data_IF_274779721913
#
_entry.id   IF_274779721913
#
_cell.length_a   1.000
_cell.length_b   1.000
_cell.length_c   1.000
_cell.angle_alpha   90.00
_cell.angle_beta   90.00
_cell.angle_gamma   90.00
#
_symmetry.space_group_name_H-M   'P 1'
#
loop_
_entity.id
_entity.type
_entity.pdbx_description
1 polymer ?
#
# COMPACT_ATOMS: atom_id res chain seq x y z
N UNK A 1 -26.00 39.99 11.54
CA UNK A 1 -24.85 38.51 11.43
C UNK A 1 -25.68 38.00 10.17
N UNK A 2 -25.52 38.13 9.26
CA UNK A 2 -25.91 36.68 7.99
C UNK A 2 -25.75 35.01 8.54
N UNK A 3 -26.80 34.87 8.53
CA UNK A 3 -26.46 33.59 8.53
C UNK A 3 -26.75 32.75 7.20
N UNK A 4 -26.13 31.76 7.20
CA UNK A 4 -25.95 30.96 5.74
C UNK A 4 -26.19 29.87 6.29
N UNK A 5 -27.53 29.10 5.13
CA UNK A 5 -28.15 28.11 5.59
C UNK A 5 -28.04 26.92 4.11
N UNK A 6 -27.68 25.50 3.91
CA UNK A 6 -27.92 25.07 2.59
C UNK A 6 -28.21 23.23 3.13
N UNK A 7 -28.32 22.77 2.29
CA UNK A 7 -28.96 21.40 2.35
C UNK A 7 -27.58 20.87 1.55
N UNK A 8 -26.75 19.84 1.94
CA UNK A 8 -25.84 18.89 1.41
C UNK A 8 -26.11 18.11 1.36
N UNK A 9 -26.25 17.09 -0.12
CA UNK A 9 -26.42 15.98 -0.23
C UNK A 9 -24.92 15.50 -1.42
N UNK A 10 -24.80 13.93 -0.43
CA UNK A 10 -23.42 13.55 -0.47
C UNK A 10 -23.59 12.06 -1.01
N UNK A 11 -23.43 10.90 -2.48
CA UNK A 11 -23.17 10.00 -1.99
C UNK A 11 -22.19 9.52 -2.39
N UNK A 12 -21.28 8.29 -2.24
CA UNK A 12 -20.07 8.21 -2.79
C UNK A 12 -20.32 6.16 -2.51
N UNK A 13 -19.51 5.96 -3.69
CA UNK A 13 -19.22 4.73 -3.79
C UNK A 13 -17.58 4.42 -4.11
N UNK A 14 -17.19 3.41 -3.18
CA UNK A 14 -16.08 2.74 -2.95
C UNK A 14 -15.90 1.23 -3.65
N UNK A 15 -15.00 0.83 -4.32
CA UNK A 15 -14.62 -0.44 -4.62
C UNK A 15 -13.11 -0.98 -4.35
N UNK A 16 -13.24 -1.85 -3.50
CA UNK A 16 -11.70 -2.63 -3.15
C UNK A 16 -11.59 -3.53 -3.04
N UNK A 17 -10.23 -4.26 -3.06
CA UNK A 17 -10.34 -5.42 -3.19
C UNK A 17 -8.74 -6.02 -3.27
N UNK A 18 -8.39 -6.90 -2.44
CA UNK A 18 -6.89 -7.70 -2.73
C UNK A 18 -6.70 -8.84 -3.40
N UNK A 19 -5.67 -8.87 -4.28
CA UNK A 19 -5.22 -10.22 -4.72
C UNK A 19 -4.07 -10.48 -4.45
N UNK A 20 -3.33 -11.70 -3.70
CA UNK A 20 -2.66 -12.00 -3.35
C UNK A 20 -1.85 -13.66 -3.92
N UNK A 21 -0.74 -13.85 -4.33
CA UNK A 21 -0.27 -14.47 -4.69
C UNK A 21 0.92 -15.35 -4.12
N UNK A 22 0.96 -16.48 -3.43
CA UNK A 22 2.50 -16.54 -2.98
C UNK A 22 3.12 -18.44 -3.23
N UNK A 23 4.63 -17.90 -3.44
CA UNK A 23 4.72 -19.33 -4.39
C UNK A 23 6.36 -19.68 -3.05
N UNK A 24 6.19 -20.38 -2.64
CA UNK A 24 7.69 -20.91 -1.96
C UNK A 24 7.75 -22.38 -2.50
N UNK A 25 9.48 -21.95 -2.68
CA UNK A 25 10.44 -23.48 -3.02
C UNK A 25 11.25 -23.73 -1.26
N UNK A 26 11.04 -25.08 -1.01
CA UNK A 26 11.70 -25.54 -0.02
C UNK A 26 12.91 -26.35 -0.72
N UNK A 27 14.07 -26.76 0.09
CA UNK A 27 14.85 -27.26 -0.34
C UNK A 27 15.78 -27.84 1.20
N UNK A 28 15.87 -29.43 1.44
CA UNK A 28 16.34 -29.42 2.09
C UNK A 28 17.51 -30.41 1.97
N UNK A 29 18.91 -30.31 2.38
CA UNK A 29 19.92 -30.94 1.90
C UNK A 29 19.88 -32.52 2.78
N UNK A 30 21.12 -33.04 2.87
CA UNK A 30 21.52 -34.44 3.09
C UNK A 30 21.53 -34.26 4.83
N UNK A 31 22.04 -32.53 5.05
CA UNK A 31 22.50 -32.18 6.62
C UNK A 31 21.16 -32.30 7.24
N UNK A 32 20.84 -32.73 8.17
CA UNK A 32 19.22 -32.81 9.08
C UNK A 32 19.20 -31.36 9.33
N UNK A 33 18.35 -31.03 9.50
CA UNK A 33 18.20 -29.82 10.00
C UNK A 33 18.32 -28.57 9.18
N UNK A 34 19.05 -28.87 7.88
CA UNK A 34 19.41 -27.37 7.20
C UNK A 34 18.35 -27.49 6.12
N UNK A 35 17.84 -26.24 5.82
CA UNK A 35 16.70 -25.67 4.90
C UNK A 35 17.11 -24.90 3.96
N UNK A 36 16.97 -24.72 2.55
CA UNK A 36 16.96 -23.34 2.22
C UNK A 36 15.24 -23.28 1.76
N UNK A 37 15.04 -21.87 1.92
CA UNK A 37 13.41 -21.41 1.48
C UNK A 37 13.64 -20.13 0.32
N UNK A 38 13.12 -19.99 -0.75
CA UNK A 38 12.63 -19.66 -1.12
C UNK A 38 11.16 -18.72 -1.57
N UNK A 39 11.06 -17.88 -1.34
CA UNK A 39 9.73 -17.02 -1.37
C UNK A 39 9.59 -16.14 -2.10
N UNK A 40 8.37 -16.10 -2.71
CA UNK A 40 7.60 -14.66 -4.15
C UNK A 40 6.43 -14.87 -3.27
N UNK A 41 6.36 -13.47 -3.29
CA UNK A 41 4.69 -13.07 -2.98
C UNK A 41 4.19 -11.58 -4.22
N UNK A 42 3.33 -11.95 -4.81
CA UNK A 42 2.57 -11.02 -5.42
C UNK A 42 1.53 -10.26 -4.56
N UNK A 43 0.89 -9.41 -4.55
CA UNK A 43 0.14 -8.64 -4.30
C UNK A 43 -0.42 -7.04 -4.96
N UNK A 44 -1.59 -7.16 -5.05
CA UNK A 44 -2.52 -5.91 -6.02
C UNK A 44 -3.31 -5.61 -5.40
N UNK A 45 -3.95 -4.19 -4.69
CA UNK A 45 -4.83 -3.89 -3.67
C UNK A 45 -5.39 -2.64 -4.69
N UNK A 46 -6.00 -2.85 -5.34
CA UNK A 46 -7.32 -1.44 -6.15
C UNK A 46 -7.56 -1.27 -5.18
N UNK A 47 -8.00 0.46 -4.76
CA UNK A 47 -9.04 1.22 -4.28
C UNK A 47 -9.70 2.71 -5.24
N UNK A 48 -10.27 2.08 -5.31
CA UNK A 48 -11.42 3.12 -6.66
C UNK A 48 -12.63 3.73 -5.69
N UNK A 49 -12.57 5.04 -5.58
CA UNK A 49 -13.44 5.46 -5.18
C UNK A 49 -14.47 6.66 -5.85
N UNK A 50 -15.48 7.00 -5.87
CA UNK A 50 -16.37 8.15 -6.88
C UNK A 50 -17.28 8.52 -5.60
N UNK A 51 -17.33 9.69 -5.80
CA UNK A 51 -18.48 10.70 -4.97
C UNK A 51 -18.90 11.71 -5.21
N UNK A 52 -20.05 11.47 -5.86
CA UNK A 52 -20.85 13.19 -6.08
C UNK A 52 -21.52 14.19 -4.88
N UNK A 53 -21.33 15.40 -5.06
CA UNK A 53 -22.10 16.03 -3.89
C UNK A 53 -22.50 17.04 -4.87
N UNK A 54 -23.78 18.03 -3.83
CA UNK A 54 -24.30 18.68 -4.18
C UNK A 54 -24.77 19.49 -3.04
N UNK A 55 -25.84 20.55 -3.33
CA UNK A 55 -25.97 22.02 -2.34
C UNK A 55 -27.28 21.83 -3.05
N UNK A 56 -28.11 21.98 -1.68
CA UNK A 56 -29.78 22.76 -2.23
C UNK A 56 -29.72 23.60 -1.05
N UNK A 57 -31.14 24.51 -1.81
CA UNK A 57 -31.55 25.47 -0.74
C UNK A 57 -30.71 26.06 -0.19
N UNK A 58 -30.22 26.97 -0.94
CA UNK A 58 -28.63 27.82 -0.66
C UNK A 58 -29.38 29.27 -0.36
N UNK A 59 -29.16 29.55 1.03
CA UNK A 59 -29.29 31.09 1.43
C UNK A 59 -28.43 31.88 1.93
N UNK A 60 -28.21 33.28 1.54
CA UNK A 60 -27.24 34.16 1.62
C UNK A 60 -26.22 34.12 0.31
N UNK A 61 -24.79 34.85 0.63
CA UNK A 61 -23.64 34.94 -0.20
C UNK A 61 -22.69 33.42 -0.42
N UNK A 62 -22.78 33.14 -1.51
CA UNK A 62 -21.85 32.15 -1.83
C UNK A 62 -21.28 32.35 -3.06
N UNK A 63 -19.97 31.97 -3.19
CA UNK A 63 -19.21 31.68 -4.47
C UNK A 63 -20.18 30.82 -5.45
N UNK A 64 -20.03 31.47 -6.92
CA UNK A 64 -20.89 30.13 -7.98
C UNK A 64 -20.16 28.88 -7.65
N UNK A 65 -18.65 28.79 -7.36
CA UNK A 65 -17.96 27.44 -7.36
C UNK A 65 -18.79 26.49 -6.24
N UNK A 66 -19.62 26.99 -5.22
CA UNK A 66 -19.87 25.88 -4.34
C UNK A 66 -21.29 25.67 -4.93
N UNK A 67 -22.50 26.56 -5.59
CA UNK A 67 -23.56 26.29 -6.41
C UNK A 67 -23.58 24.87 -7.05
N UNK A 68 -22.92 24.26 -7.74
CA UNK A 68 -23.02 23.45 -9.01
C UNK A 68 -22.62 22.50 -8.90
N UNK A 69 -23.44 20.79 -8.40
CA UNK A 69 -22.59 19.46 -8.36
C UNK A 69 -21.48 19.34 -8.68
N UNK A 70 -20.34 18.59 -8.01
CA UNK A 70 -19.43 18.29 -8.06
C UNK A 70 -19.20 17.15 -8.31
N UNK A 71 -18.40 16.30 -8.95
CA UNK A 71 -17.76 14.47 -8.77
C UNK A 71 -16.56 14.62 -8.44
N UNK A 72 -16.06 13.97 -7.92
CA UNK A 72 -15.03 12.92 -7.04
C UNK A 72 -14.68 11.75 -7.79
N UNK A 73 -13.55 11.46 -8.65
CA UNK A 73 -13.23 10.14 -9.08
C UNK A 73 -11.44 10.25 -8.40
N UNK A 74 -11.55 9.10 -7.49
CA UNK A 74 -10.29 8.73 -7.40
C UNK A 74 -9.74 7.57 -7.46
N UNK A 75 -9.03 6.79 -8.71
CA UNK A 75 -8.60 5.37 -9.08
C UNK A 75 -7.29 5.41 -8.36
N UNK A 76 -7.25 4.45 -7.39
CA UNK A 76 -5.71 3.78 -6.54
C UNK A 76 -5.86 2.81 -6.80
N UNK A 77 -4.46 2.31 -6.59
CA UNK A 77 -3.49 1.04 -6.89
C UNK A 77 -2.42 0.81 -5.71
N UNK A 78 -2.13 -0.19 -5.01
CA UNK A 78 -1.00 -0.52 -4.60
C UNK A 78 -0.83 -2.10 -5.28
N UNK A 79 0.57 -2.02 -5.78
CA UNK A 79 1.07 -3.49 -6.25
C UNK A 79 2.49 -3.69 -5.63
N UNK A 80 2.66 -4.98 -5.16
CA UNK A 80 3.84 -4.97 -4.14
C UNK A 80 4.13 -6.36 -4.76
N UNK A 81 5.87 -6.43 -4.81
CA UNK A 81 6.42 -7.80 -5.53
C UNK A 81 7.55 -8.12 -3.67
N UNK A 82 7.48 -9.05 -3.61
CA UNK A 82 8.37 -9.40 -2.01
C UNK A 82 9.37 -10.80 -2.47
N UNK A 83 10.29 -10.61 -2.59
CA UNK A 83 11.07 -11.60 -2.63
C UNK A 83 12.08 -11.99 -1.39
N UNK A 84 12.19 -13.18 -1.17
CA UNK A 84 12.71 -13.51 0.05
C UNK A 84 13.53 -14.87 0.06
N UNK A 85 14.76 -15.00 0.95
CA UNK A 85 15.78 -16.22 0.54
C UNK A 85 16.27 -15.92 1.98
N UNK A 86 15.74 -17.17 2.32
CA UNK A 86 16.42 -18.29 4.31
C UNK A 86 16.77 -18.95 3.98
N UNK A 87 17.85 -18.96 4.52
CA UNK A 87 18.65 -20.24 5.26
C UNK A 87 18.80 -20.62 6.40
N UNK A 88 18.52 -21.74 6.37
CA UNK A 88 18.90 -22.56 8.18
C UNK A 88 20.07 -23.18 8.06
N UNK A 89 20.73 -23.42 9.26
CA UNK A 89 21.81 -24.73 8.78
C UNK A 89 22.10 -24.79 10.29
N UNK A 90 22.61 -26.27 11.09
CA UNK A 90 22.92 -26.39 12.25
C UNK A 90 24.52 -26.21 12.21
N UNK A 91 24.93 -25.43 12.70
CA UNK A 91 26.96 -25.26 12.97
C UNK A 91 27.07 -26.57 13.64
N UNK A 92 26.33 -26.36 15.02
CA UNK A 92 27.19 -27.63 15.83
C UNK A 92 26.10 -29.12 16.61
N UNK A 93 26.01 -29.31 17.21
CA UNK A 93 25.26 -30.17 18.45
C UNK A 93 24.27 -28.96 19.09
N UNK A 94 22.82 -28.74 19.05
CA UNK A 94 22.01 -27.81 19.78
C UNK A 94 22.34 -26.24 19.16
N UNK A 95 22.95 -26.12 17.85
CA UNK A 95 23.40 -24.66 17.59
C UNK A 95 23.10 -24.62 16.25
N UNK A 96 21.65 -23.49 15.81
CA UNK A 96 21.42 -22.96 14.36
C UNK A 96 21.53 -21.99 14.17
N UNK A 97 21.76 -21.66 13.05
CA UNK A 97 22.60 -20.47 12.12
C UNK A 97 21.04 -20.18 11.07
N UNK A 98 20.65 -19.35 11.15
CA UNK A 98 19.49 -18.72 10.17
C UNK A 98 20.20 -17.32 9.41
N UNK A 99 20.07 -17.57 8.31
CA UNK A 99 20.44 -16.27 7.78
C UNK A 99 19.15 -15.69 6.56
N UNK A 100 18.47 -14.53 6.22
CA UNK A 100 18.16 -14.53 5.36
C UNK A 100 18.15 -13.01 4.73
N UNK A 101 17.52 -12.79 3.48
CA UNK A 101 17.72 -11.22 2.61
C UNK A 101 16.24 -11.24 1.63
N UNK A 102 15.63 -10.33 2.34
CA UNK A 102 14.50 -9.66 1.44
C UNK A 102 14.69 -8.39 1.07
N UNK A 103 13.69 -8.35 -0.58
CA UNK A 103 13.37 -7.60 -1.34
C UNK A 103 11.90 -7.10 -1.55
N UNK A 104 11.73 -5.95 -1.08
CA UNK A 104 10.28 -5.38 -1.47
C UNK A 104 10.59 -4.28 -2.62
N UNK A 105 9.26 -4.80 -3.55
CA UNK A 105 9.16 -3.33 -4.20
C UNK A 105 7.65 -3.04 -4.39
N UNK A 106 7.18 -2.10 -3.78
CA UNK A 106 6.21 -1.35 -3.72
C UNK A 106 5.87 -0.22 -4.90
N UNK A 107 4.34 -0.04 -5.42
CA UNK A 107 4.90 0.72 -5.97
C UNK A 107 2.99 1.31 -6.05
N UNK A 108 2.19 2.41 -5.46
CA UNK A 108 0.98 3.23 -5.17
C UNK A 108 0.84 4.43 -6.08
N UNK A 109 -0.50 3.98 -6.86
CA UNK A 109 -0.46 4.97 -7.62
C UNK A 109 -2.11 5.61 -7.61
N UNK A 110 -2.32 6.93 -7.86
CA UNK A 110 -3.64 7.57 -7.15
C UNK A 110 -3.79 8.19 -8.83
N UNK A 111 -5.02 8.31 -9.08
CA UNK A 111 -5.16 9.35 -10.00
C UNK A 111 -6.55 9.80 -9.99
N UNK A 112 -6.76 11.56 -9.40
CA UNK A 112 -8.02 12.19 -9.01
C UNK A 112 -8.30 12.91 -9.79
N UNK A 113 -9.57 12.71 -10.65
CA UNK A 113 -10.39 13.44 -10.81
C UNK A 113 -11.44 14.50 -10.58
N UNK A 114 -11.14 15.60 -10.53
CA UNK A 114 -12.66 16.62 -10.04
C UNK A 114 -13.32 17.15 -11.16
N UNK A 115 -14.58 17.06 -10.93
CA UNK A 115 -15.72 17.65 -11.90
C UNK A 115 -16.65 18.57 -11.62
N UNK A 116 -16.85 19.77 -12.10
CA UNK A 116 -17.90 20.26 -11.67
C UNK A 116 -19.06 20.89 -12.47
N UNK A 117 -20.06 20.73 -12.57
CA UNK A 117 -21.29 21.21 -13.46
C UNK A 117 -21.05 22.74 -13.59
N UNK A 118 -20.86 22.86 -14.91
CA UNK A 118 -21.36 24.17 -15.45
C UNK A 118 -23.09 25.00 -15.58
N UNK A 119 -23.14 26.45 -15.58
CA UNK A 119 -24.19 26.77 -15.99
C UNK A 119 -24.95 25.92 -17.10
N UNK A 120 -24.60 25.31 -18.06
CA UNK A 120 -25.31 24.41 -19.00
C UNK A 120 -25.74 23.25 -18.80
N UNK A 121 -25.49 22.81 -17.47
CA UNK A 121 -25.76 21.24 -16.97
C UNK A 121 -24.54 20.32 -17.46
N UNK A 122 -23.19 20.80 -18.08
CA UNK A 122 -21.97 20.20 -18.75
C UNK A 122 -21.31 20.09 -17.37
N UNK A 123 -20.41 18.87 -17.42
CA UNK A 123 -19.58 18.47 -16.80
C UNK A 123 -18.26 19.30 -17.19
N UNK A 124 -17.49 19.65 -16.28
CA UNK A 124 -16.07 20.87 -16.59
C UNK A 124 -14.89 20.15 -15.67
N UNK A 125 -14.11 19.95 -16.02
CA UNK A 125 -12.57 19.36 -15.10
C UNK A 125 -12.09 20.35 -14.64
N UNK A 126 -11.77 20.42 -13.28
CA UNK A 126 -11.27 20.82 -12.86
C UNK A 126 -9.87 21.12 -12.57
N UNK A 127 -8.95 21.42 -13.65
CA UNK A 127 -7.71 20.80 -14.19
C UNK A 127 -6.82 21.08 -12.77
N UNK A 128 -6.82 21.84 -11.99
CA UNK A 128 -6.20 23.02 -10.99
C UNK A 128 -6.36 21.42 -9.68
N UNK A 129 -7.39 21.01 -9.50
CA UNK A 129 -7.54 19.95 -8.42
C UNK A 129 -7.35 18.38 -8.67
N UNK A 130 -6.57 17.93 -10.13
CA UNK A 130 -6.59 17.02 -10.57
C UNK A 130 -5.33 16.63 -10.07
N UNK A 131 -5.07 15.21 -9.67
CA UNK A 131 -4.01 14.77 -9.35
C UNK A 131 -3.66 13.73 -9.99
N UNK A 132 -2.07 13.36 -10.95
CA UNK A 132 -1.57 11.92 -10.98
C UNK A 132 -0.41 11.82 -9.90
N UNK A 133 -0.68 11.51 -9.15
CA UNK A 133 0.79 10.87 -7.95
C UNK A 133 1.07 9.23 -8.01
N UNK A 134 2.36 9.23 -7.99
CA UNK A 134 2.71 7.93 -8.00
C UNK A 134 3.86 7.61 -7.48
N UNK A 135 4.20 6.57 -6.06
CA UNK A 135 5.10 6.46 -5.46
C UNK A 135 5.87 5.08 -5.51
N UNK A 136 7.22 4.84 -5.53
CA UNK A 136 7.61 3.78 -5.80
C UNK A 136 8.82 3.76 -4.39
N UNK A 137 8.28 2.03 -3.43
CA UNK A 137 9.86 2.33 -2.67
C UNK A 137 10.39 1.11 -2.47
N UNK A 138 11.28 1.26 -2.51
CA UNK A 138 12.49 -0.15 -2.21
C UNK A 138 12.88 -0.36 -1.00
N UNK A 139 12.68 -1.42 -0.76
CA UNK A 139 12.73 -1.80 0.84
C UNK A 139 13.80 -3.39 0.40
N UNK A 140 14.93 -3.12 1.04
CA UNK A 140 16.21 -4.03 1.27
C UNK A 140 16.75 -4.49 3.05
N UNK A 141 16.33 -5.63 3.23
CA UNK A 141 16.33 -6.29 4.42
C UNK A 141 17.20 -7.48 4.66
N UNK A 142 18.32 -7.77 5.68
CA UNK A 142 18.85 -8.83 5.59
C UNK A 142 18.98 -9.26 7.17
N UNK A 143 18.92 -10.22 7.39
CA UNK A 143 19.08 -10.93 9.15
C UNK A 143 20.08 -11.86 9.33
N UNK A 144 20.46 -12.13 10.10
CA UNK A 144 21.29 -13.55 11.18
C UNK A 144 20.74 -13.34 12.49
N UNK A 145 20.66 -14.94 12.65
CA UNK A 145 20.65 -15.11 13.58
C UNK A 145 21.10 -16.57 14.30
N UNK A 146 21.24 -16.85 15.87
CA UNK A 146 21.92 -17.56 15.80
C UNK A 146 21.05 -18.18 17.14
N UNK A 147 20.70 -19.73 17.65
CA UNK A 147 20.24 -20.05 18.23
C UNK A 147 21.36 -21.17 19.11
N UNK A 148 21.09 -21.56 20.34
CA UNK A 148 21.32 -22.70 20.87
C UNK A 148 20.43 -22.83 22.43
N UNK A 149 21.00 -24.19 22.41
CA UNK A 149 20.08 -24.95 23.11
C UNK A 149 20.97 -25.82 24.42
N UNK A 150 20.55 -25.65 25.48
CA UNK A 150 21.25 -26.14 26.49
C UNK A 150 20.23 -27.17 27.51
N UNK A 151 20.01 -28.30 27.00
CA UNK A 151 19.43 -29.24 28.06
C UNK A 151 17.79 -28.98 27.76
N UNK A 152 17.45 -27.86 28.86
CA UNK A 152 16.08 -27.37 28.95
C UNK A 152 15.59 -25.60 28.72
N UNK A 153 16.57 -25.70 28.23
CA UNK A 153 16.58 -23.61 28.07
C UNK A 153 17.14 -23.66 26.76
N UNK A 154 16.83 -22.63 25.69
CA UNK A 154 17.12 -22.07 24.67
C UNK A 154 17.42 -20.95 25.39
N UNK A 155 18.54 -20.54 24.17
CA UNK A 155 18.38 -18.87 24.07
C UNK A 155 18.77 -18.47 22.36
N UNK A 156 18.17 -17.31 21.61
CA UNK A 156 18.62 -16.99 20.46
C UNK A 156 18.89 -15.67 20.36
N UNK A 157 19.44 -15.04 19.77
CA UNK A 157 20.28 -13.82 19.37
C UNK A 157 20.03 -13.41 17.83
N UNK A 158 19.42 -12.01 17.34
CA UNK A 158 19.70 -12.09 16.22
C UNK A 158 19.93 -10.09 15.96
N UNK A 159 20.22 -9.85 14.89
CA UNK A 159 20.69 -8.71 13.73
C UNK A 159 19.71 -8.74 12.70
N UNK A 160 19.35 -7.59 12.38
CA UNK A 160 18.38 -7.48 11.20
C UNK A 160 18.97 -5.68 10.97
N UNK A 161 19.14 -5.91 9.65
CA UNK A 161 19.48 -4.37 8.81
C UNK A 161 18.37 -4.23 7.77
N UNK A 162 18.02 -2.90 7.56
CA UNK A 162 17.23 -2.64 6.67
C UNK A 162 17.26 -1.02 5.89
N UNK A 163 17.13 -1.26 4.84
CA UNK A 163 17.10 0.37 4.51
C UNK A 163 15.81 0.52 3.25
N UNK A 164 15.68 1.70 3.12
CA UNK A 164 14.23 2.39 2.06
C UNK A 164 15.05 3.20 1.10
N UNK A 165 15.06 2.91 -0.06
CA UNK A 165 14.53 4.00 -1.28
C UNK A 165 13.42 4.33 -1.68
N UNK A 166 13.55 5.70 -1.97
CA UNK A 166 11.41 6.23 -1.94
C UNK A 166 12.10 6.86 -3.53
N UNK A 167 10.72 6.82 -4.17
CA UNK A 167 10.65 8.07 -5.51
C UNK A 167 8.81 8.15 -5.47
N UNK A 168 8.69 9.46 -5.55
CA UNK A 168 7.35 10.19 -5.55
C UNK A 168 7.51 10.69 -7.20
N UNK A 169 6.59 11.09 -7.63
CA UNK A 169 6.39 11.45 -8.99
C UNK A 169 4.83 12.18 -8.48
N UNK A 170 4.68 13.68 -8.82
CA UNK A 170 3.51 14.35 -8.84
C UNK A 170 2.77 15.02 -10.68
#
# INVERSE_FOLDING_TARGET
>A
TKMYSYKRYSDSKGTFGSTDVNVDFQHSTSKKDELLTLSYRFSQSPNDNEGHSRLEDLEGVYSQAYRYPNWNINDASTTEHTAQVDYTTPLFKDQTLEAGVKYINRQSKSNTLEQVKDSLNAWQDISQRNSDFRHTQHIYSAYLGYMVKFNKFGAKAGVRAEGTSLNAEF
#
